data_IF_476020909734
#
_entry.id   IF_476020909734
#
_cell.length_a   1.000
_cell.length_b   1.000
_cell.length_c   1.000
_cell.angle_alpha   90.00
_cell.angle_beta   90.00
_cell.angle_gamma   90.00
#
_symmetry.space_group_name_H-M   'P 1'
#
loop_
_entity.id
_entity.type
_entity.pdbx_description
1 polymer ?
#
# COMPACT_ATOMS: atom_id res chain seq x y z
N UNK A 1 17.13 -13.91 51.03
CA UNK A 1 17.01 -14.32 49.62
C UNK A 1 16.11 -13.64 48.94
N UNK A 2 17.15 -12.36 48.17
CA UNK A 2 16.44 -11.68 47.44
C UNK A 2 15.45 -12.04 46.12
N UNK A 3 14.23 -11.99 46.08
CA UNK A 3 13.18 -12.69 44.68
C UNK A 3 13.84 -11.72 43.71
N UNK A 4 14.89 -12.60 42.90
CA UNK A 4 15.02 -11.62 41.58
C UNK A 4 13.38 -12.01 40.76
N UNK A 5 13.02 -10.37 41.14
CA UNK A 5 11.82 -10.03 39.69
C UNK A 5 12.53 -10.50 38.59
N UNK A 6 11.99 -11.78 37.94
CA UNK A 6 11.73 -12.00 35.97
C UNK A 6 11.14 -10.94 35.75
N UNK A 7 12.02 -10.47 34.33
CA UNK A 7 11.43 -9.41 34.09
C UNK A 7 10.49 -9.73 33.11
N UNK A 8 9.04 -9.36 33.45
CA UNK A 8 8.20 -10.40 32.29
C UNK A 8 8.37 -10.15 30.82
N UNK A 9 8.97 -10.76 30.05
CA UNK A 9 8.99 -10.38 28.88
C UNK A 9 8.25 -9.90 28.01
N UNK A 10 7.86 -8.96 27.14
CA UNK A 10 7.17 -8.32 26.54
C UNK A 10 5.73 -8.86 26.10
N UNK A 11 4.79 -7.94 27.28
CA UNK A 11 3.22 -8.11 26.65
C UNK A 11 3.55 -7.45 25.37
N UNK A 12 2.97 -7.60 24.12
CA UNK A 12 2.74 -7.42 22.82
C UNK A 12 1.64 -6.26 23.22
N UNK A 13 1.92 -5.23 22.95
CA UNK A 13 1.12 -3.76 23.37
C UNK A 13 0.32 -4.06 21.57
N UNK A 14 -0.94 -4.30 22.01
CA UNK A 14 -1.88 -4.81 20.80
C UNK A 14 -2.52 -3.47 20.52
N UNK A 15 -2.79 -2.67 22.05
CA UNK A 15 -2.82 -1.51 20.87
C UNK A 15 -2.16 -0.61 20.38
N UNK A 16 -0.81 -0.73 21.03
CA UNK A 16 0.12 0.26 19.56
C UNK A 16 0.40 -0.37 18.72
N UNK A 17 0.14 -1.67 18.20
CA UNK A 17 0.31 -2.64 17.26
C UNK A 17 -0.78 -2.23 16.37
N UNK A 18 -2.43 -2.42 16.86
CA UNK A 18 -3.63 -1.74 16.09
C UNK A 18 -3.22 -0.08 15.29
N UNK A 19 -2.60 0.91 16.63
CA UNK A 19 -2.47 2.19 15.88
C UNK A 19 -1.17 2.24 14.55
N UNK A 20 -0.28 1.13 14.63
CA UNK A 20 0.93 1.16 13.77
C UNK A 20 0.21 0.62 12.30
N UNK A 21 -0.16 -0.30 12.17
CA UNK A 21 -1.18 -1.18 11.10
C UNK A 21 -2.03 -0.43 10.68
N UNK A 22 -2.78 0.98 11.66
CA UNK A 22 -4.15 1.66 11.29
C UNK A 22 -3.06 2.84 10.22
N UNK A 23 -2.16 3.40 10.81
CA UNK A 23 -1.20 4.55 10.16
C UNK A 23 -0.73 3.54 8.44
N UNK A 24 0.00 2.67 8.70
CA UNK A 24 0.14 2.17 7.52
C UNK A 24 -1.03 1.97 6.58
N UNK A 25 -2.08 1.63 7.21
CA UNK A 25 -3.27 1.42 5.67
C UNK A 25 -3.42 2.56 5.65
N UNK A 26 -3.77 3.61 6.29
CA UNK A 26 -4.00 4.89 5.81
C UNK A 26 -2.93 5.63 4.79
N UNK A 27 -1.58 5.28 4.98
CA UNK A 27 -0.34 5.32 3.72
C UNK A 27 -0.54 4.72 2.92
N UNK A 28 -0.60 3.50 3.10
CA UNK A 28 -1.48 2.92 1.50
C UNK A 28 -2.38 3.71 0.74
N UNK A 29 -3.39 3.85 1.27
CA UNK A 29 -4.76 4.19 0.66
C UNK A 29 -4.25 5.62 0.26
N UNK A 30 -3.42 6.75 1.08
CA UNK A 30 -3.40 7.98 0.45
C UNK A 30 -2.38 7.87 -0.89
N UNK A 31 -1.24 6.61 -0.87
CA UNK A 31 -0.68 6.49 -1.82
C UNK A 31 -1.07 6.04 -3.21
N UNK A 32 -1.91 5.11 -2.44
CA UNK A 32 -3.01 4.34 -4.01
C UNK A 32 -3.76 5.94 -4.48
N UNK A 33 -4.53 6.77 -4.30
CA UNK A 33 -4.71 8.06 -4.50
C UNK A 33 -4.00 8.32 -5.48
N UNK A 34 -2.83 8.31 -5.43
CA UNK A 34 -2.06 8.94 -6.59
C UNK A 34 -2.64 8.34 -8.24
N UNK A 35 -2.32 9.65 -9.22
CA UNK A 35 -2.48 8.92 -10.76
C UNK A 35 -1.26 8.95 -10.83
N UNK A 36 -1.49 8.09 -12.20
CA UNK A 36 0.30 7.15 -12.48
C UNK A 36 0.41 8.54 -14.17
N UNK A 37 1.58 9.12 -14.45
CA UNK A 37 1.66 10.28 -15.46
C UNK A 37 1.80 8.81 -17.17
N UNK A 38 1.13 9.43 -17.79
CA UNK A 38 1.75 8.98 -19.26
C UNK A 38 3.04 8.88 -19.67
N UNK A 39 3.28 9.68 -19.31
CA UNK A 39 4.97 9.81 -19.79
C UNK A 39 5.74 8.80 -19.43
N UNK A 40 5.49 8.59 -17.77
CA UNK A 40 6.43 7.75 -16.88
C UNK A 40 5.79 6.27 -17.16
N UNK A 41 4.85 5.72 -17.05
CA UNK A 41 4.25 4.79 -18.04
C UNK A 41 4.39 4.41 -19.22
N UNK A 42 4.72 5.13 -20.31
CA UNK A 42 5.36 5.11 -21.27
C UNK A 42 6.66 4.34 -21.30
N UNK A 43 7.01 5.46 -20.94
CA UNK A 43 8.77 4.86 -20.28
C UNK A 43 9.05 3.55 -19.49
N UNK A 44 8.17 2.90 -18.42
CA UNK A 44 8.25 1.64 -18.42
C UNK A 44 8.15 0.80 -18.86
N UNK A 45 6.94 0.76 -19.77
CA UNK A 45 6.43 -0.16 -20.95
C UNK A 45 7.80 -0.08 -21.97
N UNK A 46 8.11 0.82 -22.66
CA UNK A 46 9.01 0.49 -23.69
C UNK A 46 10.40 -0.18 -23.03
N UNK A 47 10.64 0.17 -21.72
CA UNK A 47 11.74 -0.83 -20.51
C UNK A 47 11.43 -1.98 -20.93
N UNK A 48 10.07 -2.03 -20.55
CA UNK A 48 9.75 -4.00 -20.09
C UNK A 48 9.62 -4.42 -21.12
N UNK A 49 9.45 -3.94 -23.12
CA UNK A 49 9.69 -4.69 -23.82
C UNK A 49 10.90 -4.65 -24.79
N UNK A 50 11.69 -3.92 -24.53
CA UNK A 50 13.25 -3.66 -24.76
C UNK A 50 13.83 -5.07 -24.00
N UNK A 51 13.44 -5.31 -22.49
CA UNK A 51 13.62 -6.04 -21.73
C UNK A 51 13.68 -7.89 -21.99
N UNK A 52 12.20 -7.52 -22.69
CA UNK A 52 11.24 -8.84 -22.96
C UNK A 52 11.27 -9.30 -24.64
N UNK A 53 12.22 -8.36 -25.28
CA UNK A 53 12.48 -8.73 -26.79
C UNK A 53 10.74 -8.87 -27.20
N UNK A 54 9.67 -7.93 -26.75
CA UNK A 54 8.48 -7.98 -27.39
C UNK A 54 8.34 -6.84 -28.15
N UNK A 55 7.14 -6.42 -28.44
CA UNK A 55 6.66 -5.04 -29.29
C UNK A 55 6.49 -3.86 -27.82
N UNK A 56 6.28 -3.05 -27.93
CA UNK A 56 5.85 -1.86 -26.62
C UNK A 56 4.03 -2.02 -26.81
N UNK A 57 3.82 -2.47 -26.14
CA UNK A 57 2.34 -1.99 -25.28
C UNK A 57 2.05 -0.69 -25.00
N UNK A 58 1.30 -0.03 -26.34
CA UNK A 58 0.52 1.32 -26.22
C UNK A 58 -1.32 1.02 -25.55
N UNK A 59 -1.45 0.25 -25.42
CA UNK A 59 -3.00 -0.43 -25.37
C UNK A 59 -3.97 0.50 -23.99
N UNK A 60 -2.89 1.86 -23.18
CA UNK A 60 -2.97 2.81 -22.15
C UNK A 60 -3.54 4.01 -22.78
N UNK A 61 -5.17 4.10 -21.70
CA UNK A 61 -5.70 4.82 -22.41
C UNK A 61 -5.40 6.56 -21.46
N UNK A 62 -5.38 7.51 -22.39
CA UNK A 62 -5.05 8.82 -21.54
C UNK A 62 -6.29 9.84 -21.33
N UNK A 63 -5.98 10.20 -20.06
CA UNK A 63 -6.63 11.38 -19.26
C UNK A 63 -5.98 12.92 -19.43
N UNK A 64 -7.04 14.04 -20.03
CA UNK A 64 -6.14 14.87 -19.65
C UNK A 64 -6.70 15.45 -18.57
N UNK A 65 -6.22 16.16 -17.27
CA UNK A 65 -6.75 16.79 -16.32
C UNK A 65 -6.16 18.15 -16.17
N UNK A 66 -6.42 19.50 -16.69
CA UNK A 66 -6.08 20.26 -17.09
C UNK A 66 -4.77 20.54 -17.50
N UNK A 67 -3.62 20.32 -16.99
CA UNK A 67 -2.00 20.49 -18.07
C UNK A 67 -1.57 18.89 -17.36
N UNK A 68 -2.23 18.29 -17.05
CA UNK A 68 -1.88 16.96 -16.42
C UNK A 68 -1.94 15.43 -17.49
N UNK A 69 -1.41 14.76 -18.30
CA UNK A 69 -1.32 13.68 -18.78
C UNK A 69 -1.26 12.41 -17.88
N UNK A 70 -2.22 11.77 -16.93
CA UNK A 70 -2.32 10.54 -16.60
C UNK A 70 -3.07 9.20 -17.56
N UNK A 71 -2.22 8.12 -17.34
CA UNK A 71 -2.44 6.81 -17.74
C UNK A 71 -3.31 5.91 -17.27
N UNK A 72 -4.90 6.18 -17.27
CA UNK A 72 -6.11 5.74 -16.83
C UNK A 72 -5.73 4.27 -16.33
N UNK A 73 -5.66 3.16 -17.10
CA UNK A 73 -5.28 1.76 -17.22
C UNK A 73 -4.31 1.36 -15.58
N UNK A 74 -2.68 2.37 -16.35
CA UNK A 74 -2.00 2.31 -14.74
C UNK A 74 -2.45 2.70 -13.51
N UNK A 75 -2.85 4.05 -13.61
CA UNK A 75 -3.29 4.87 -12.64
C UNK A 75 -4.53 3.84 -11.52
N UNK A 76 -5.17 3.13 -12.30
CA UNK A 76 -6.15 1.96 -11.78
C UNK A 76 -5.78 0.90 -11.02
N UNK A 77 -4.50 0.25 -12.11
CA UNK A 77 -4.20 -0.72 -11.39
C UNK A 77 -3.10 -0.23 -9.92
N UNK A 78 -2.92 0.37 -10.56
CA UNK A 78 -1.88 1.26 -8.66
C UNK A 78 -2.96 1.52 -7.87
N UNK A 79 -4.03 2.42 -7.89
CA UNK A 79 -5.03 2.74 -6.80
C UNK A 79 -5.84 1.14 -6.35
N UNK A 80 -5.87 0.54 -7.29
CA UNK A 80 -6.41 -1.24 -6.73
C UNK A 80 -5.54 -2.37 -5.69
N UNK A 81 -3.92 -1.88 -6.42
CA UNK A 81 -3.09 -2.62 -5.54
C UNK A 81 -2.79 -2.32 -4.48
N UNK A 82 -2.77 -0.96 -4.24
CA UNK A 82 -2.49 -0.32 -2.99
C UNK A 82 -3.29 -0.40 -2.03
N UNK A 83 -5.15 -0.29 -2.48
CA UNK A 83 -5.80 0.14 -1.40
C UNK A 83 -6.38 -1.27 -0.96
N UNK A 84 -6.04 -2.57 -1.81
CA UNK A 84 -6.26 -4.04 -1.54
C UNK A 84 -4.73 -3.60 -0.05
N UNK A 85 -3.81 -3.64 -0.37
CA UNK A 85 -3.02 -3.74 1.13
C UNK A 85 -3.54 -2.61 1.97
N UNK A 86 -4.00 -1.26 1.76
CA UNK A 86 -4.71 -0.58 2.78
C UNK A 86 -5.50 -1.38 3.65
N UNK A 87 -6.78 -2.26 2.88
CA UNK A 87 -8.09 -2.59 3.50
C UNK A 87 -7.18 -4.37 4.08
N UNK A 88 -6.09 -4.64 4.07
CA UNK A 88 -5.16 -5.67 4.68
C UNK A 88 -4.80 -5.46 5.82
N UNK A 89 -4.39 -4.35 6.05
CA UNK A 89 -3.77 -3.70 7.30
C UNK A 89 -4.77 -3.21 8.35
N UNK A 90 -5.81 -2.13 7.48
CA UNK A 90 -7.06 -2.09 8.55
C UNK A 90 -7.79 -3.35 8.76
N UNK A 91 -7.75 -4.35 8.56
CA UNK A 91 -8.48 -5.34 8.51
C UNK A 91 -7.64 -6.06 10.35
N UNK A 92 -6.04 -5.89 9.92
CA UNK A 92 -5.24 -6.58 10.91
C UNK A 92 -5.29 -5.16 12.15
N UNK A 93 -5.19 -4.28 11.61
CA UNK A 93 -5.49 -3.05 13.15
C UNK A 93 -6.82 -3.38 13.68
N UNK A 94 -8.07 -3.87 13.36
CA UNK A 94 -9.47 -4.16 13.97
C UNK A 94 -8.75 -5.78 14.72
N UNK A 95 -8.35 -6.46 14.14
CA UNK A 95 -8.28 -7.74 14.68
C UNK A 95 -7.57 -7.29 15.93
N UNK A 96 -6.43 -6.89 15.86
CA UNK A 96 -5.30 -6.53 17.15
C UNK A 96 -6.06 -5.79 18.04
N UNK A 97 -7.07 -4.82 17.66
CA UNK A 97 -7.77 -3.76 18.92
C UNK A 97 -8.79 -4.76 19.15
N UNK A 98 -9.03 -5.72 18.48
CA UNK A 98 -10.53 -6.30 19.33
C UNK A 98 -9.61 -7.78 20.26
N UNK A 99 -8.84 -8.31 19.57
CA UNK A 99 -7.77 -8.83 20.82
C UNK A 99 -7.55 -8.19 22.29
N UNK A 100 -7.30 -7.06 21.94
CA UNK A 100 -6.54 -6.21 23.08
C UNK A 100 -8.11 -6.24 24.37
N UNK A 101 -9.31 -5.64 23.68
CA UNK A 101 -10.92 -6.00 24.46
C UNK A 101 -10.88 -7.15 25.06
N UNK A 102 -10.11 -8.24 24.49
CA UNK A 102 -10.56 -9.80 25.19
C UNK A 102 -9.93 -10.36 25.88
N UNK A 103 -8.89 -10.18 26.26
CA UNK A 103 -6.98 -10.33 27.01
C UNK A 103 -6.86 -9.38 28.03
#
# INVERSE_FOLDING_TARGET
>A
MDAIEVPLMNNIDLSNLSAGLGVISAAFWFYSALSISRETELKRRKKQAVRKGVETDFRGIEILDDDHRYDLIATLRHQSRWSQWGAAFAAFALIAQAADKYV
#
